data_IF_813015678107
#
_entry.id   IF_813015678107
#
_cell.length_a   1.000
_cell.length_b   1.000
_cell.length_c   1.000
_cell.angle_alpha   90.00
_cell.angle_beta   90.00
_cell.angle_gamma   90.00
#
_symmetry.space_group_name_H-M   'P 1'
#
loop_
_entity.id
_entity.type
_entity.pdbx_description
1 polymer ?
#
# COMPACT_ATOMS: atom_id res chain seq x y z
N UNK A 1 -16.51 -17.48 18.27
CA UNK A 1 -15.64 -16.55 17.23
C UNK A 1 -16.73 -15.38 16.73
N UNK A 2 -17.28 -14.43 16.79
CA UNK A 2 -18.00 -13.33 16.25
C UNK A 2 -17.24 -13.50 14.90
N UNK A 3 -17.60 -13.69 13.69
CA UNK A 3 -17.71 -13.80 12.41
C UNK A 3 -17.74 -12.16 12.18
N UNK A 4 -16.51 -11.91 12.11
CA UNK A 4 -16.30 -9.82 11.44
C UNK A 4 -16.79 -10.02 10.31
N UNK A 5 -17.44 -8.82 10.22
CA UNK A 5 -18.44 -8.84 9.06
C UNK A 5 -17.52 -8.18 8.00
N UNK A 6 -17.56 -8.85 6.79
CA UNK A 6 -16.75 -9.01 5.11
C UNK A 6 -16.69 -7.33 4.57
N UNK A 7 -14.94 -6.81 5.07
CA UNK A 7 -15.12 -5.36 4.56
C UNK A 7 -14.54 -5.64 3.03
N UNK A 8 -14.44 -4.20 2.39
CA UNK A 8 -14.02 -3.96 1.01
C UNK A 8 -12.91 -3.01 1.40
N UNK A 9 -11.74 -3.69 0.76
CA UNK A 9 -10.84 -3.27 0.67
C UNK A 9 -9.37 -3.22 -0.51
N UNK A 10 -9.74 -1.88 -0.70
CA UNK A 10 -8.30 -1.37 -1.98
C UNK A 10 -6.83 -1.35 -1.35
N UNK A 11 -6.54 -1.98 -2.27
CA UNK A 11 -4.74 -2.46 -2.39
C UNK A 11 -4.02 -1.97 -3.42
N UNK A 12 -3.00 -0.92 -3.54
CA UNK A 12 -2.29 -0.87 -4.59
C UNK A 12 -1.03 -1.22 -4.85
N UNK A 13 -0.34 -1.97 -5.81
CA UNK A 13 0.87 -3.00 -5.84
C UNK A 13 0.76 -4.13 -5.82
N UNK A 14 -0.44 -4.61 -6.12
CA UNK A 14 -0.93 -6.49 -5.75
C UNK A 14 -0.12 -7.14 -6.48
N UNK A 15 0.88 -7.21 -7.38
CA UNK A 15 0.95 -8.27 -8.94
C UNK A 15 2.54 -9.06 -7.86
N UNK A 16 2.88 -8.75 -7.20
CA UNK A 16 4.40 -8.92 -6.54
C UNK A 16 4.21 -8.93 -4.76
N UNK A 17 4.99 -9.45 -3.93
CA UNK A 17 5.21 -8.98 -2.48
C UNK A 17 4.05 -8.93 -1.55
N UNK A 18 4.26 -7.80 -0.94
CA UNK A 18 3.29 -7.86 0.76
C UNK A 18 1.84 -7.79 -0.08
N UNK A 19 1.62 -6.89 -0.98
CA UNK A 19 0.55 -6.74 -2.11
C UNK A 19 -0.36 -7.41 -2.56
N UNK A 20 0.20 -8.54 -3.00
CA UNK A 20 -0.05 -10.16 -3.43
C UNK A 20 -0.67 -10.41 -2.45
N UNK A 21 0.41 -11.03 -1.14
CA UNK A 21 -0.11 -11.76 -0.07
C UNK A 21 -1.02 -11.26 0.51
N UNK A 22 -1.29 -9.79 0.61
CA UNK A 22 -2.07 -9.10 1.56
C UNK A 22 -3.75 -9.56 0.70
N UNK A 23 -3.58 -9.27 -0.38
CA UNK A 23 -4.62 -9.91 -1.74
C UNK A 23 -5.43 -11.17 -1.19
N UNK A 24 -3.99 -11.47 -1.40
CA UNK A 24 -4.45 -13.41 -0.98
C UNK A 24 -4.87 -13.68 0.35
N UNK A 25 -4.20 -13.21 1.21
CA UNK A 25 -4.87 -13.11 2.82
C UNK A 25 -5.96 -12.85 3.09
N UNK A 26 -6.33 -12.00 2.49
CA UNK A 26 -7.77 -11.06 2.81
C UNK A 26 -9.20 -11.41 1.93
N UNK A 27 -8.69 -11.95 0.88
CA UNK A 27 -9.61 -12.94 0.28
C UNK A 27 -9.44 -14.14 1.22
N UNK A 28 -8.69 -14.91 1.22
CA UNK A 28 -9.22 -16.38 1.99
C UNK A 28 -9.98 -16.13 3.43
N UNK A 29 -9.82 -14.74 3.69
CA UNK A 29 -10.73 -14.16 5.05
C UNK A 29 -12.30 -13.67 5.02
N UNK A 30 -12.53 -13.76 3.74
CA UNK A 30 -14.05 -13.64 3.28
C UNK A 30 -13.91 -11.87 3.21
N UNK A 31 -13.04 -11.40 2.54
CA UNK A 31 -13.16 -9.82 2.59
C UNK A 31 -13.22 -9.94 1.08
N UNK A 32 -13.43 -8.48 0.03
CA UNK A 32 -13.73 -8.23 -0.98
C UNK A 32 -12.38 -6.94 -1.25
N UNK A 33 -11.71 -7.98 -1.91
CA UNK A 33 -10.56 -6.92 -2.92
C UNK A 33 -10.32 -6.16 -4.32
N UNK A 34 -10.43 -5.30 -3.98
CA UNK A 34 -10.36 -4.60 -5.40
C UNK A 34 -8.46 -4.33 -5.41
N UNK A 35 -7.60 -4.90 -6.16
CA UNK A 35 -6.31 -4.54 -6.55
C UNK A 35 -5.72 -3.90 -7.63
N UNK A 36 -4.39 -3.23 -7.66
CA UNK A 36 -4.13 -2.80 -8.92
C UNK A 36 -2.38 -3.27 -9.04
N UNK A 37 -1.64 -3.02 -10.33
CA UNK A 37 -0.41 -3.13 -10.43
C UNK A 37 -0.41 -2.94 -11.95
N UNK A 38 1.16 -2.77 -12.51
CA UNK A 38 1.41 -2.49 -13.45
C UNK A 38 1.87 -3.75 -14.61
N UNK A 39 2.14 -5.08 -13.89
CA UNK A 39 2.21 -6.29 -14.34
C UNK A 39 0.83 -6.86 -14.74
N UNK A 40 0.74 -6.87 -16.26
CA UNK A 40 -0.71 -6.99 -16.49
C UNK A 40 -0.77 -8.55 -16.85
N UNK A 41 0.77 -9.59 -16.82
CA UNK A 41 0.59 -11.11 -16.62
C UNK A 41 -0.25 -11.16 -15.69
N UNK A 42 -0.04 -10.82 -14.32
CA UNK A 42 0.18 -11.41 -13.02
C UNK A 42 -1.73 -10.52 -12.83
N UNK A 43 -1.58 -9.21 -13.12
CA UNK A 43 -3.25 -9.24 -12.75
C UNK A 43 -3.90 -9.83 -13.41
N UNK A 44 -3.78 -10.54 -14.96
CA UNK A 44 -4.73 -11.26 -15.42
C UNK A 44 -4.40 -12.51 -14.84
N UNK A 45 -3.50 -12.88 -13.94
CA UNK A 45 -3.65 -14.28 -13.21
C UNK A 45 -4.64 -14.29 -12.23
N UNK A 46 -4.33 -13.05 -11.38
CA UNK A 46 -5.18 -12.97 -10.34
C UNK A 46 -7.09 -12.59 -10.66
N UNK A 47 -7.36 -11.94 -11.58
CA UNK A 47 -8.35 -11.88 -12.25
C UNK A 47 -9.09 -13.61 -12.72
N UNK A 48 -8.23 -14.14 -12.98
CA UNK A 48 -8.57 -15.78 -13.43
C UNK A 48 -8.81 -16.39 -12.02
N UNK A 49 -8.04 -16.16 -11.23
CA UNK A 49 -7.89 -17.09 -9.64
C UNK A 49 -9.07 -16.58 -9.16
N UNK A 50 -9.50 -15.75 -9.02
CA UNK A 50 -10.24 -15.34 -7.89
C UNK A 50 -11.48 -14.47 -8.25
N UNK A 51 -11.64 -13.66 -9.72
CA UNK A 51 -12.97 -13.49 -10.09
C UNK A 51 -13.88 -12.43 -9.35
N UNK A 52 -14.84 -12.65 -9.56
CA UNK A 52 -16.02 -11.76 -9.09
C UNK A 52 -16.58 -12.49 -7.01
N UNK A 53 -16.51 -11.85 -6.70
CA UNK A 53 -16.00 -10.29 -6.35
C UNK A 53 -15.51 -9.28 -6.51
N UNK A 54 -13.99 -9.75 -5.97
CA UNK A 54 -13.08 -9.35 -6.27
C UNK A 54 -12.49 -8.48 -8.15
N UNK A 55 -11.90 -7.08 -8.21
CA UNK A 55 -11.50 -6.75 -9.02
C UNK A 55 -9.92 -6.50 -8.90
N UNK A 56 -9.30 -6.80 -10.42
CA UNK A 56 -7.93 -6.14 -10.57
C UNK A 56 -7.80 -5.64 -11.45
N UNK A 57 -7.25 -4.60 -11.85
CA UNK A 57 -6.60 -3.69 -12.92
C UNK A 57 -5.05 -3.17 -12.85
N UNK A 58 -4.88 -2.90 -14.63
CA UNK A 58 -3.71 -2.44 -14.59
C UNK A 58 -3.14 -1.11 -14.55
N UNK A 59 -3.04 -0.57 -13.71
CA UNK A 59 -2.66 1.06 -13.42
C UNK A 59 -1.44 0.71 -13.15
N UNK A 60 -0.61 2.08 -13.23
CA UNK A 60 0.29 2.75 -13.13
C UNK A 60 -0.32 3.66 -12.10
N UNK A 61 0.08 4.03 -10.74
CA UNK A 61 0.02 4.61 -9.53
C UNK A 61 0.25 6.10 -10.01
N UNK A 62 1.81 6.19 -10.85
CA UNK A 62 2.18 7.45 -11.10
C UNK A 62 1.17 8.10 -12.58
N UNK A 63 0.69 7.41 -12.76
CA UNK A 63 -0.65 8.01 -13.93
C UNK A 63 -1.72 8.09 -13.14
N UNK A 64 -2.41 9.71 -12.77
CA UNK A 64 -3.38 9.94 -12.59
C UNK A 64 -4.37 10.07 -13.05
N UNK A 65 -4.18 10.05 -14.50
CA UNK A 65 -5.50 9.31 -15.56
C UNK A 65 -6.03 8.22 -15.30
N UNK A 66 -5.35 7.11 -14.94
CA UNK A 66 -5.23 5.99 -15.00
C UNK A 66 -6.41 6.00 -13.52
N UNK A 67 -5.39 5.92 -12.52
CA UNK A 67 -5.90 6.10 -11.18
C UNK A 67 -7.42 6.58 -10.88
N UNK A 68 -7.71 7.39 -11.25
CA UNK A 68 -8.73 8.62 -11.99
C UNK A 68 -10.10 7.32 -12.14
N UNK A 69 -9.78 6.72 -13.24
CA UNK A 69 -10.89 6.08 -13.98
C UNK A 69 -10.64 4.35 -13.34
N UNK A 70 -9.72 4.43 -12.65
CA UNK A 70 -9.71 2.77 -11.47
C UNK A 70 -11.08 3.12 -10.43
N UNK A 71 -10.61 4.25 -10.21
CA UNK A 71 -10.69 4.52 -8.57
C UNK A 71 -12.25 5.26 -8.84
N UNK A 72 -12.97 5.15 -9.69
CA UNK A 72 -14.31 5.86 -10.60
C UNK A 72 -14.78 4.20 -10.57
N UNK A 73 -14.14 3.17 -11.42
CA UNK A 73 -14.83 2.20 -11.33
C UNK A 73 -15.05 1.17 -10.13
N UNK A 74 -13.96 1.24 -9.34
CA UNK A 74 -14.35 0.22 -8.26
C UNK A 74 -15.31 1.25 -7.35
N UNK A 75 -15.29 2.53 -6.74
CA UNK A 75 -15.85 3.15 -6.07
C UNK A 75 -17.60 2.97 -6.42
N UNK A 76 -18.00 2.76 -8.15
CA UNK A 76 -19.26 2.90 -8.86
C UNK A 76 -19.86 1.28 -8.41
N UNK A 77 -19.05 0.45 -8.76
CA UNK A 77 -19.31 -1.19 -8.53
C UNK A 77 -19.22 -1.67 -6.88
N UNK A 78 -18.60 -1.40 -5.93
CA UNK A 78 -18.36 -1.60 -4.69
C UNK A 78 -18.80 -0.96 -3.57
N UNK A 79 -18.63 0.47 -4.00
CA UNK A 79 -18.40 1.81 -2.66
C UNK A 79 -17.22 2.16 -2.24
N UNK A 80 -16.97 3.25 -1.52
CA UNK A 80 -16.30 3.87 -0.90
C UNK A 80 -15.37 2.49 -0.04
N UNK A 81 -13.89 1.87 0.01
CA UNK A 81 -13.54 1.13 0.80
C UNK A 81 -13.50 1.86 2.00
N UNK A 82 -13.33 0.14 2.83
CA UNK A 82 -13.22 0.31 4.43
C UNK A 82 -12.02 0.73 4.66
N UNK A 83 -11.25 0.05 3.55
CA UNK A 83 -9.66 -0.35 4.05
C UNK A 83 -9.19 0.32 2.82
N UNK A 84 -7.81 1.37 2.80
CA UNK A 84 -7.12 1.80 1.52
C UNK A 84 -5.61 1.43 2.08
N UNK A 85 -5.10 0.55 1.32
CA UNK A 85 -3.85 0.02 1.47
C UNK A 85 -3.32 0.86 0.46
N UNK A 86 -2.32 2.04 0.49
CA UNK A 86 -1.35 2.22 -0.71
C UNK A 86 0.64 1.77 -0.43
N UNK A 87 -0.12 0.49 -0.84
CA UNK A 87 0.94 -0.32 -0.71
C UNK A 87 1.85 -0.28 -1.64
N UNK A 88 1.78 0.17 -2.95
CA UNK A 88 2.85 0.39 -4.17
C UNK A 88 3.70 1.12 -3.77
N UNK A 89 4.88 0.84 -4.50
CA UNK A 89 6.43 1.21 -4.28
C UNK A 89 7.65 0.98 -4.63
N UNK A 90 8.44 1.58 -5.08
CA UNK A 90 9.93 1.42 -5.81
C UNK A 90 11.05 1.68 -5.14
N UNK A 91 12.35 1.19 -5.01
CA UNK A 91 13.57 1.39 -4.24
C UNK A 91 14.42 1.63 -5.36
N UNK A 92 15.18 2.69 -5.30
CA UNK A 92 16.72 2.95 -6.26
C UNK A 92 17.56 1.72 -6.02
N UNK A 93 18.32 1.44 -6.93
CA UNK A 93 19.15 0.82 -7.20
C UNK A 93 20.73 1.53 -5.95
N UNK A 94 20.88 0.58 -5.18
CA UNK A 94 21.81 0.90 -3.75
C UNK A 94 22.99 2.05 -4.69
N UNK A 95 23.23 3.22 -4.51
CA UNK A 95 24.04 3.88 -4.85
C UNK A 95 24.42 5.33 -4.07
N UNK A 96 25.51 5.93 -4.08
CA UNK A 96 25.97 7.07 -3.46
C UNK A 96 24.91 8.00 -4.35
N UNK A 97 24.08 9.07 -2.84
CA UNK A 97 22.94 9.88 -3.85
C UNK A 97 23.40 10.55 -4.86
N UNK A 98 24.72 11.32 -5.47
CA UNK A 98 25.00 11.82 -6.01
C UNK A 98 25.42 11.29 -7.78
N UNK A 99 25.35 9.76 -7.43
CA UNK A 99 25.49 8.58 -8.65
C UNK A 99 23.76 7.99 -8.73
N UNK A 100 22.63 8.49 -8.09
CA UNK A 100 21.58 7.92 -8.65
C UNK A 100 21.46 8.58 -9.78
N UNK A 101 20.87 7.79 -11.17
CA UNK A 101 20.02 8.69 -12.24
C UNK A 101 18.96 9.66 -11.81
N UNK A 102 19.42 10.86 -12.24
CA UNK A 102 17.63 11.42 -12.24
C UNK A 102 16.45 10.48 -12.61
N UNK A 103 16.44 9.77 -13.65
CA UNK A 103 15.04 9.29 -13.82
C UNK A 103 14.52 8.25 -12.67
N UNK A 104 16.00 8.02 -12.03
CA UNK A 104 15.59 6.52 -11.39
C UNK A 104 15.07 7.32 -9.95
N UNK A 105 15.72 8.52 -9.81
CA UNK A 105 15.30 9.40 -8.69
C UNK A 105 13.45 9.61 -8.64
N UNK A 106 13.21 10.44 -9.95
CA UNK A 106 12.04 10.58 -10.45
C UNK A 106 11.14 9.59 -10.29
N UNK A 107 11.20 8.48 -10.60
CA UNK A 107 10.63 7.58 -10.35
C UNK A 107 10.27 6.88 -9.05
N UNK A 108 11.19 7.07 -8.39
CA UNK A 108 10.57 6.42 -7.05
C UNK A 108 9.88 7.32 -6.43
N UNK A 109 10.21 9.22 -6.32
CA UNK A 109 8.91 10.14 -6.29
C UNK A 109 7.92 9.57 -6.60
N UNK A 110 7.54 9.56 -8.16
CA UNK A 110 6.36 9.18 -8.94
C UNK A 110 5.23 8.66 -8.09
N UNK A 111 6.38 6.87 -7.90
CA UNK A 111 5.25 6.36 -7.13
C UNK A 111 5.10 6.30 -6.36
N UNK A 112 6.22 6.23 -4.79
CA UNK A 112 6.03 6.30 -3.58
C UNK A 112 5.41 7.31 -3.06
N UNK A 113 5.10 9.02 -3.57
CA UNK A 113 4.89 10.01 -3.20
C UNK A 113 3.53 10.63 -4.00
N UNK A 114 4.02 10.94 -5.40
CA UNK A 114 2.79 11.29 -5.83
C UNK A 114 1.86 10.31 -6.61
N UNK A 115 2.36 9.14 -6.43
CA UNK A 115 1.30 8.15 -6.58
C UNK A 115 0.47 7.55 -5.41
N UNK A 116 1.10 7.86 -4.05
CA UNK A 116 0.11 8.43 -3.08
C UNK A 116 -0.82 9.14 -3.22
N UNK A 117 -0.97 10.20 -3.38
CA UNK A 117 -1.14 11.57 -3.43
C UNK A 117 -2.73 11.17 -4.42
N UNK A 118 -2.40 10.72 -5.34
CA UNK A 118 -3.12 10.38 -6.45
C UNK A 118 -4.17 9.30 -5.69
N UNK A 119 -3.47 8.38 -5.68
CA UNK A 119 -4.52 7.51 -5.02
C UNK A 119 -5.52 8.02 -3.89
N UNK A 120 -5.11 9.03 -2.58
CA UNK A 120 -6.27 9.94 -2.11
C UNK A 120 -6.76 10.48 -2.79
N UNK A 121 -6.74 11.32 -3.63
CA UNK A 121 -7.50 12.06 -4.19
C UNK A 121 -8.48 11.46 -5.01
N UNK A 122 -8.57 10.37 -5.71
CA UNK A 122 -9.68 9.77 -6.11
C UNK A 122 -10.54 8.78 -5.56
N UNK A 123 -9.91 8.44 -4.46
CA UNK A 123 -10.95 7.47 -3.11
C UNK A 123 -11.35 8.08 -1.97
N UNK A 124 -10.53 8.76 -1.50
CA UNK A 124 -10.56 9.65 -0.55
C UNK A 124 -11.94 10.80 -0.38
N UNK A 125 -12.50 11.28 -1.05
CA UNK A 125 -13.96 11.98 -1.44
C UNK A 125 -14.97 10.89 -1.18
N UNK A 126 -15.24 9.83 -1.61
CA UNK A 126 -16.24 8.91 -1.63
C UNK A 126 -15.91 8.00 -0.21
N UNK A 127 -14.74 8.19 0.80
CA UNK A 127 -14.56 7.88 2.31
C UNK A 127 -15.64 8.92 3.10
N UNK A 128 -15.07 10.24 2.73
CA UNK A 128 -15.45 11.85 3.67
C UNK A 128 -16.90 11.76 3.27
N UNK A 129 -17.56 11.45 2.39
CA UNK A 129 -19.14 10.90 2.27
C UNK A 129 -19.69 10.32 3.33
N UNK A 130 -18.91 8.85 3.28
CA UNK A 130 -19.51 8.02 4.23
C UNK A 130 -19.35 8.33 5.87
N UNK A 131 -18.09 9.46 5.78
CA UNK A 131 -17.28 9.51 7.52
C UNK A 131 -16.85 8.00 7.87
N UNK A 132 -16.34 7.49 7.23
CA UNK A 132 -16.03 5.60 7.67
C UNK A 132 -14.90 5.40 6.67
N UNK A 133 -13.95 5.07 6.98
CA UNK A 133 -12.36 3.82 6.11
C UNK A 133 -11.00 4.38 7.22
N UNK A 134 -10.59 3.23 6.93
CA UNK A 134 -8.99 3.48 7.40
C UNK A 134 -8.34 3.44 6.19
N UNK A 135 -7.41 4.50 6.36
CA UNK A 135 -6.48 5.09 5.11
C UNK A 135 -5.02 4.28 6.11
N UNK A 136 -4.20 3.15 5.36
CA UNK A 136 -2.48 3.32 5.59
C UNK A 136 -1.84 3.13 4.32
N UNK A 137 -1.04 4.06 4.74
CA UNK A 137 0.01 4.50 3.86
C UNK A 137 1.33 3.70 3.91
N UNK A 138 1.96 2.41 3.65
CA UNK A 138 2.99 2.01 3.31
C UNK A 138 4.15 2.66 3.86
N UNK A 139 4.75 2.98 5.07
CA UNK A 139 6.35 3.44 5.32
C UNK A 139 7.62 2.33 5.40
N UNK A 140 8.21 2.66 6.56
CA UNK A 140 9.43 1.48 6.38
C UNK A 140 10.08 2.14 7.72
N UNK A 141 10.89 1.13 8.29
CA UNK A 141 12.03 1.55 9.26
C UNK A 141 12.59 2.76 8.71
N UNK A 142 13.34 2.53 7.61
CA UNK A 142 13.54 4.31 6.55
C UNK A 142 12.84 5.45 6.26
N UNK A 143 11.72 5.59 7.14
CA UNK A 143 10.95 6.71 6.83
C UNK A 143 10.59 7.02 8.70
N UNK A 144 11.86 6.65 9.13
CA UNK A 144 11.60 7.14 10.95
C UNK A 144 13.55 7.04 11.01
N UNK A 145 14.01 6.39 10.22
CA UNK A 145 15.62 6.21 10.47
C UNK A 145 16.28 6.62 8.77
N UNK A 146 17.79 6.32 8.20
CA UNK A 146 18.11 6.04 7.13
C UNK A 146 19.31 5.55 7.07
N UNK A 147 19.47 5.23 5.38
CA UNK A 147 20.18 3.96 5.53
C UNK A 147 21.44 4.37 4.63
N UNK A 148 22.57 4.20 4.02
CA UNK A 148 23.57 4.95 2.98
C UNK A 148 22.80 4.05 1.52
N UNK A 149 23.20 4.69 0.53
CA UNK A 149 22.73 4.00 -1.05
C UNK A 149 21.58 3.69 -1.29
N UNK A 150 20.22 4.34 -0.60
CA UNK A 150 18.77 4.33 -0.69
C UNK A 150 18.29 5.81 0.15
N UNK A 151 19.00 6.77 -0.49
CA UNK A 151 18.51 8.24 -0.21
C UNK A 151 17.00 8.67 -0.73
N UNK A 152 16.95 8.84 -1.88
CA UNK A 152 15.64 8.64 -2.60
C UNK A 152 14.42 7.88 -1.99
N UNK A 153 14.86 6.59 -1.59
CA UNK A 153 13.90 6.01 -1.24
C UNK A 153 13.76 6.28 0.19
N UNK A 154 14.48 6.95 1.78
CA UNK A 154 14.18 7.16 2.64
C UNK A 154 13.23 8.49 2.30
N UNK A 155 13.52 9.42 1.42
CA UNK A 155 13.47 10.69 1.39
C UNK A 155 11.88 10.17 1.23
N UNK A 156 11.09 9.77 0.32
CA UNK A 156 9.60 9.10 0.16
C UNK A 156 9.29 8.59 0.93
N UNK A 157 9.60 7.39 2.03
CA UNK A 157 9.43 7.20 3.41
C UNK A 157 9.16 8.09 4.48
N UNK A 158 10.01 9.02 4.74
CA UNK A 158 9.66 10.27 5.37
C UNK A 158 8.74 11.22 5.03
N UNK A 159 8.60 11.45 3.69
CA UNK A 159 7.75 12.49 3.22
C UNK A 159 6.28 11.26 3.65
N UNK A 160 6.16 10.20 3.46
CA UNK A 160 4.69 9.32 4.21
C UNK A 160 4.59 9.60 4.70
N UNK A 161 5.37 9.39 6.04
CA UNK A 161 5.65 9.92 7.67
C UNK A 161 4.70 11.17 7.76
N UNK A 162 5.01 12.16 7.05
CA UNK A 162 4.63 13.46 7.16
C UNK A 162 3.14 13.99 6.49
N UNK A 163 2.70 13.43 5.49
CA UNK A 163 1.58 13.15 4.23
C UNK A 163 0.83 12.91 4.91
N UNK A 164 1.09 11.47 6.03
CA UNK A 164 0.05 11.07 6.91
C UNK A 164 -0.38 11.64 7.70
N UNK A 165 0.44 11.88 8.60
CA UNK A 165 0.05 12.76 9.79
C UNK A 165 -0.81 14.19 9.65
N UNK A 166 -0.19 14.83 8.24
CA UNK A 166 -0.87 15.83 8.28
C UNK A 166 -2.70 15.40 7.96
N UNK A 167 -2.98 14.69 6.59
CA UNK A 167 -3.87 13.64 6.22
C UNK A 167 -4.86 13.55 7.40
N UNK A 168 -4.03 13.03 8.20
CA UNK A 168 -4.91 12.40 10.16
C UNK A 168 -5.43 13.90 10.40
N UNK A 169 -4.70 14.82 10.75
CA UNK A 169 -5.33 15.88 11.20
C UNK A 169 -6.45 16.57 10.25
N UNK A 170 -6.98 16.14 9.07
CA UNK A 170 -7.87 16.97 8.51
C UNK A 170 -9.19 15.69 8.23
N UNK A 171 -9.28 14.26 8.46
CA UNK A 171 -9.89 13.21 8.67
C UNK A 171 -11.28 14.07 9.27
N UNK A 172 -12.78 13.47 9.19
CA UNK A 172 -13.88 13.42 10.41
C UNK A 172 -13.44 12.43 11.34
N UNK A 173 -14.22 12.17 12.35
CA UNK A 173 -14.56 11.62 13.35
C UNK A 173 -15.05 10.19 12.65
N UNK A 174 -14.14 9.26 12.67
CA UNK A 174 -14.62 7.99 12.17
C UNK A 174 -14.03 7.25 11.23
N UNK A 175 -12.84 8.16 10.73
CA UNK A 175 -11.50 7.67 9.93
C UNK A 175 -10.02 7.84 10.73
N UNK A 176 -9.53 6.97 9.86
CA UNK A 176 -7.98 7.37 10.12
C UNK A 176 -7.14 7.27 9.30
N UNK A 177 -5.97 7.80 9.02
CA UNK A 177 -5.07 7.87 7.95
C UNK A 177 -3.65 7.26 9.15
N UNK A 178 -2.99 6.09 8.46
CA UNK A 178 -2.13 5.59 9.42
C UNK A 178 -0.84 5.10 8.82
N UNK A 179 0.23 5.65 8.74
CA UNK A 179 1.78 5.80 8.23
C UNK A 179 2.12 4.27 8.87
N UNK A 180 2.27 2.97 8.71
CA UNK A 180 2.99 1.69 8.82
C UNK A 180 4.26 1.21 8.00
N UNK A 181 4.93 0.78 9.15
CA UNK A 181 6.27 -0.08 8.42
C UNK A 181 5.94 -1.35 8.57
N UNK A 182 6.12 -1.95 7.63
CA UNK A 182 5.61 -3.56 7.53
C UNK A 182 7.14 -4.56 8.10
N UNK A 183 7.59 -3.66 8.55
CA UNK A 183 9.10 -4.78 9.36
C UNK A 183 9.97 -4.51 7.80
N UNK A 184 10.87 -5.65 8.04
CA UNK A 184 11.50 -6.58 6.99
C UNK A 184 11.35 -7.55 6.66
N UNK A 185 10.91 -7.78 5.11
CA UNK A 185 10.39 -8.98 5.05
C UNK A 185 11.12 -9.45 3.62
N UNK A 186 10.99 -10.55 3.39
CA UNK A 186 12.07 -10.85 2.01
C UNK A 186 11.21 -10.94 1.09
N UNK A 187 11.49 -9.44 0.05
CA UNK A 187 10.77 -9.21 -1.17
C UNK A 187 11.59 -9.10 -2.40
N UNK A 188 11.24 -8.97 -2.88
CA UNK A 188 12.21 -8.45 -4.62
C UNK A 188 12.76 -6.66 -3.87
N UNK A 189 12.22 -6.11 -3.40
CA UNK A 189 12.36 -4.76 -2.98
C UNK A 189 13.82 -5.15 -2.01
N UNK A 190 13.41 -6.28 -0.89
CA UNK A 190 14.92 -6.36 0.01
C UNK A 190 15.71 -6.92 -0.73
N UNK A 191 15.71 -7.88 -1.51
CA UNK A 191 16.76 -8.87 -2.22
C UNK A 191 17.79 -7.69 -3.23
N UNK A 192 16.91 -6.52 -3.67
CA UNK A 192 17.84 -5.55 -4.18
C UNK A 192 18.62 -4.79 -3.33
N UNK A 193 18.29 -4.70 -1.96
CA UNK A 193 19.07 -3.94 -1.04
C UNK A 193 20.20 -4.73 -0.47
N UNK A 194 19.90 -6.09 0.16
CA UNK A 194 20.79 -6.82 0.43
C UNK A 194 21.36 -8.12 0.06
N UNK A 195 20.64 -8.09 -0.90
CA UNK A 195 21.40 -9.29 -1.77
C UNK A 195 20.69 -10.67 -1.48
N UNK A 196 22.07 -11.51 -1.09
CA UNK A 196 21.51 -13.03 -0.70
C UNK A 196 20.78 -12.93 1.10
N UNK A 197 21.25 -11.83 1.76
CA UNK A 197 20.82 -11.67 3.35
C UNK A 197 19.58 -11.79 3.34
N UNK A 198 18.61 -11.30 2.09
CA UNK A 198 16.94 -10.94 1.94
C UNK A 198 16.34 -12.19 2.55
N UNK A 199 17.15 -13.50 2.13
CA UNK A 199 16.37 -14.91 2.76
C UNK A 199 16.35 -15.19 4.05
N UNK A 200 16.99 -14.42 4.68
CA UNK A 200 17.10 -14.65 6.31
C UNK A 200 15.27 -14.36 7.27
N UNK A 201 14.85 -13.37 6.26
CA UNK A 201 13.55 -12.74 7.01
C UNK A 201 12.71 -13.90 6.59
N UNK A 202 11.61 -13.18 6.49
CA UNK A 202 10.32 -14.23 6.82
C UNK A 202 9.59 -13.40 5.32
N UNK A 203 8.71 -15.00 4.50
CA UNK A 203 8.14 -14.40 3.40
C UNK A 203 7.33 -13.41 3.09
N UNK A 204 6.97 -13.16 2.48
CA UNK A 204 5.14 -12.24 2.69
C UNK A 204 4.03 -12.90 2.92
N UNK A 205 4.16 -14.50 2.60
CA UNK A 205 2.92 -14.98 2.87
C UNK A 205 3.09 -15.60 4.63
N UNK A 206 4.32 -15.68 4.74
CA UNK A 206 4.32 -15.81 6.84
C UNK A 206 4.06 -14.17 7.30
N UNK A 207 4.64 -13.47 7.01
CA UNK A 207 4.14 -11.97 7.14
C UNK A 207 2.77 -11.84 7.04
N UNK A 208 1.89 -12.00 5.70
CA UNK A 208 0.78 -11.53 5.84
C UNK A 208 -0.37 -12.41 6.89
N UNK A 209 0.45 -13.36 7.52
CA UNK A 209 -0.82 -14.13 8.23
C UNK A 209 -0.64 -13.60 9.40
N UNK A 210 -0.10 -12.72 10.00
CA UNK A 210 0.13 -11.46 11.31
C UNK A 210 -0.44 -10.25 10.82
N UNK A 211 0.29 -9.79 9.74
CA UNK A 211 0.13 -8.48 9.51
C UNK A 211 -1.42 -8.06 9.21
N UNK A 212 -2.16 -9.17 8.15
CA UNK A 212 -3.30 -8.85 7.99
C UNK A 212 -4.41 -8.89 9.16
N UNK A 213 -4.48 -9.73 9.73
CA UNK A 213 -5.28 -9.74 11.28
C UNK A 213 -5.31 -8.86 12.24
N UNK A 214 -4.11 -7.98 12.05
CA UNK A 214 -3.76 -6.68 12.53
C UNK A 214 -4.41 -5.62 11.72
N UNK A 215 -4.48 -5.57 10.66
CA UNK A 215 -4.47 -4.70 9.77
C UNK A 215 -6.18 -4.18 9.89
N UNK A 216 -6.76 -5.29 9.68
CA UNK A 216 -8.64 -5.37 9.81
C UNK A 216 -8.70 -5.09 11.40
N UNK A 217 -7.50 -4.81 12.52
CA UNK A 217 -8.15 -3.94 13.68
C UNK A 217 -7.79 -2.78 14.03
N UNK A 218 -7.37 -2.21 12.90
CA UNK A 218 -7.11 -0.49 12.74
C UNK A 218 -8.69 0.05 12.19
N UNK A 219 -8.46 1.61 13.19
CA UNK A 219 -9.53 2.29 13.38
C UNK A 219 -9.09 3.36 13.83
N UNK A 220 -10.90 4.21 14.03
CA UNK A 220 -10.31 5.75 14.06
C UNK A 220 -9.55 6.21 15.52
N UNK A 221 -9.48 5.07 16.47
CA UNK A 221 -8.20 5.29 17.43
C UNK A 221 -6.86 4.89 17.31
N UNK A 222 -6.29 4.86 16.24
CA UNK A 222 -4.71 4.96 15.95
C UNK A 222 -5.29 6.01 14.47
N UNK A 223 -5.55 6.88 14.79
CA UNK A 223 -5.38 8.26 13.55
C UNK A 223 -4.29 8.43 13.69
N UNK A 224 -3.60 9.19 13.21
CA UNK A 224 -1.81 9.68 13.01
C UNK A 224 -0.91 8.78 13.31
N UNK A 225 -0.90 7.62 13.97
CA UNK A 225 0.06 6.93 14.67
C UNK A 225 0.45 6.66 13.80
N UNK A 226 2.30 6.28 14.10
CA UNK A 226 2.94 5.38 13.60
C UNK A 226 2.95 4.33 13.64
N UNK A 227 2.39 2.93 13.29
CA UNK A 227 2.66 1.74 13.16
C UNK A 227 3.55 1.32 12.49
N UNK A 228 3.97 -0.12 13.37
CA UNK A 228 4.61 -1.31 12.58
C UNK A 228 4.10 -2.52 12.73
N UNK A 229 4.11 -3.66 11.86
CA UNK A 229 3.80 -4.86 11.98
C UNK A 229 4.30 -5.45 13.40
N UNK A 230 3.22 -6.56 13.83
CA UNK A 230 3.38 -6.87 14.66
C UNK A 230 4.59 -8.44 14.74
#
# INVERSE_FOLDING_TARGET
>A
MSQQAAKFIVITGVTRGLGRAMAEKFIALGHTVAGCGRAETEITKLAQRFGAPHGFAVVDVADEAQVNAWAARVVESHGPPDLLLNNAALANQPASLWKVPAREFDQVIDVNLKGVANVLRHFLPAMLARKRGVIVNFSSGWGRSTSPGVAPYCATKFAIEGLTKALAQELPPGMAAIPFNPGVINTGMLQLCFGTSASSYQSPDEWAKNAVPYLLQLGPQHNGQSLSAP
#
